data_IF_701584173559
#
_entry.id   IF_701584173559
#
_cell.length_a   1.000
_cell.length_b   1.000
_cell.length_c   1.000
_cell.angle_alpha   90.00
_cell.angle_beta   90.00
_cell.angle_gamma   90.00
#
_symmetry.space_group_name_H-M   'P 1'
#
loop_
_entity.id
_entity.type
_entity.pdbx_description
1 polymer ?
#
# COMPACT_ATOMS: atom_id res chain seq x y z
N UNK A 1 6.40 11.73 -10.96
CA UNK A 1 6.08 11.58 -12.05
C UNK A 1 4.64 11.77 -12.07
N UNK A 2 4.36 12.79 -13.06
CA UNK A 2 2.77 13.32 -13.03
C UNK A 2 1.61 11.97 -13.42
N UNK A 3 0.56 12.23 -12.58
CA UNK A 3 -0.32 10.58 -12.39
C UNK A 3 -1.10 10.94 -13.99
N UNK A 4 -0.97 9.77 -14.48
CA UNK A 4 -2.18 9.36 -16.01
C UNK A 4 -3.66 10.29 -15.39
N UNK A 5 -4.42 10.59 -16.08
CA UNK A 5 -5.44 11.34 -15.73
C UNK A 5 -6.25 10.20 -16.08
N UNK A 6 -6.40 8.79 -15.67
CA UNK A 6 -6.72 7.79 -15.85
C UNK A 6 -8.28 7.48 -14.69
N UNK A 7 -8.08 8.64 -13.76
CA UNK A 7 -9.03 8.32 -12.15
C UNK A 7 -8.48 7.40 -11.07
N UNK A 8 -7.55 6.71 -11.38
CA UNK A 8 -6.83 5.62 -10.47
C UNK A 8 -5.24 6.04 -10.98
N UNK A 9 -4.81 5.31 -9.80
CA UNK A 9 -3.38 5.81 -9.72
C UNK A 9 -2.86 4.33 -9.91
N UNK A 10 -2.27 3.91 -11.11
CA UNK A 10 -1.94 2.61 -11.92
C UNK A 10 -0.45 2.60 -12.00
N UNK A 11 -0.04 1.20 -11.74
CA UNK A 11 0.83 1.08 -11.81
C UNK A 11 1.80 1.53 -13.25
N UNK A 12 2.58 1.93 -13.36
CA UNK A 12 3.82 1.77 -14.62
C UNK A 12 4.57 0.92 -14.73
N UNK A 13 4.88 0.19 -13.88
CA UNK A 13 5.94 -1.29 -13.82
C UNK A 13 5.96 -2.07 -15.14
N UNK A 14 6.52 -2.36 -15.83
CA UNK A 14 6.94 -3.19 -16.87
C UNK A 14 7.85 -4.41 -16.10
N UNK A 15 7.78 -5.74 -16.21
CA UNK A 15 8.38 -6.76 -16.13
C UNK A 15 9.54 -7.11 -17.34
N UNK A 16 10.77 -6.70 -16.63
CA UNK A 16 11.83 -7.32 -17.65
C UNK A 16 12.27 -8.33 -17.76
N UNK A 17 12.42 -9.15 -15.89
CA UNK A 17 12.59 -10.52 -16.54
C UNK A 17 11.04 -11.30 -15.17
N UNK A 18 10.84 -12.06 -15.35
CA UNK A 18 10.14 -13.34 -14.51
C UNK A 18 8.48 -13.56 -15.63
N UNK A 19 8.02 -14.13 -14.72
CA UNK A 19 6.56 -14.81 -15.06
C UNK A 19 5.25 -13.86 -14.84
N UNK A 20 5.62 -13.45 -13.68
CA UNK A 20 4.58 -12.27 -13.18
C UNK A 20 4.90 -11.44 -12.18
N UNK A 21 4.13 -10.57 -11.80
CA UNK A 21 4.58 -9.48 -10.59
C UNK A 21 4.17 -9.39 -9.71
N UNK A 22 3.81 -11.18 -9.15
CA UNK A 22 3.41 -11.45 -7.86
C UNK A 22 4.77 -10.72 -6.59
N UNK A 23 4.66 -10.33 -5.79
CA UNK A 23 5.22 -10.15 -4.24
C UNK A 23 4.71 -10.66 -2.79
N UNK A 24 5.39 -10.92 -2.25
CA UNK A 24 5.46 -11.60 -0.96
C UNK A 24 5.95 -9.83 -0.15
N UNK A 25 5.48 -8.95 0.37
CA UNK A 25 6.38 -7.91 1.27
C UNK A 25 5.57 -7.68 2.40
N UNK A 26 6.91 -7.63 3.54
CA UNK A 26 6.90 -7.73 5.01
C UNK A 26 7.41 -6.61 5.55
N UNK A 27 6.09 -5.66 6.10
CA UNK A 27 6.45 -4.77 6.68
C UNK A 27 5.37 -4.20 8.19
N UNK A 28 6.13 -4.37 9.46
CA UNK A 28 5.73 -3.71 10.48
C UNK A 28 5.02 -4.61 10.88
N UNK A 29 4.91 -6.25 10.86
CA UNK A 29 4.30 -7.01 11.21
C UNK A 29 3.33 -7.55 10.45
N UNK A 30 3.67 -6.75 9.66
CA UNK A 30 2.02 -7.42 8.03
C UNK A 30 2.49 -7.88 7.24
N UNK A 31 2.09 -8.87 6.88
CA UNK A 31 2.20 -9.12 5.34
C UNK A 31 1.52 -9.32 3.94
N UNK A 32 1.91 -8.41 3.13
CA UNK A 32 1.19 -7.59 1.84
C UNK A 32 1.28 -8.62 0.27
N UNK A 33 0.78 -9.40 0.45
CA UNK A 33 0.82 -10.01 -0.85
C UNK A 33 0.01 -9.50 -2.28
N UNK A 34 0.37 -8.95 -2.73
CA UNK A 34 0.16 -8.18 -4.32
C UNK A 34 0.78 -8.32 -5.78
N UNK A 35 0.10 -8.02 -6.51
CA UNK A 35 0.53 -8.07 -8.19
C UNK A 35 1.14 -6.71 -7.97
N UNK A 36 2.70 -6.39 -8.14
CA UNK A 36 3.29 -5.46 -8.09
C UNK A 36 2.79 -4.48 -9.25
N UNK A 37 2.34 -5.11 -10.64
CA UNK A 37 2.08 -4.50 -12.11
C UNK A 37 0.79 -4.06 -12.12
N UNK A 38 -0.52 -4.72 -10.96
CA UNK A 38 -1.62 -4.08 -11.02
C UNK A 38 -1.78 -2.84 -9.54
N UNK A 39 -1.18 -3.17 -8.71
CA UNK A 39 -1.17 -2.17 -7.56
C UNK A 39 -0.29 -1.22 -6.95
N UNK A 40 -0.69 -0.33 -7.24
CA UNK A 40 0.12 1.02 -6.45
C UNK A 40 0.62 0.79 -5.14
N UNK A 41 2.07 0.41 -4.82
CA UNK A 41 2.62 0.75 -3.96
C UNK A 41 3.63 1.39 -3.71
N UNK A 42 4.51 2.00 -2.61
CA UNK A 42 5.44 3.08 -2.57
C UNK A 42 6.23 2.62 -1.35
N UNK A 43 7.43 2.27 -1.27
CA UNK A 43 8.08 1.87 0.26
C UNK A 43 8.39 3.10 1.03
N UNK A 44 8.56 4.78 -0.37
CA UNK A 44 9.39 5.75 0.66
C UNK A 44 8.19 6.54 1.57
N UNK A 45 6.67 5.92 1.77
CA UNK A 45 6.20 6.15 2.99
C UNK A 45 6.40 5.08 3.81
N UNK A 46 7.14 4.19 4.58
CA UNK A 46 7.38 3.89 5.56
C UNK A 46 7.26 4.72 7.15
N UNK A 47 7.82 5.65 7.16
CA UNK A 47 8.00 6.62 8.19
C UNK A 47 6.42 7.08 8.77
N UNK A 48 5.83 7.52 7.38
CA UNK A 48 4.20 7.85 7.47
C UNK A 48 3.49 6.91 8.29
N UNK A 49 3.25 5.42 7.36
CA UNK A 49 2.65 4.20 8.01
C UNK A 49 3.18 4.02 9.16
N UNK A 50 4.56 3.86 9.51
CA UNK A 50 4.40 4.00 11.35
C UNK A 50 4.09 5.43 12.31
N UNK A 51 3.46 6.51 11.89
CA UNK A 51 3.49 7.17 12.43
C UNK A 51 1.78 7.36 12.30
N UNK A 52 0.94 6.56 11.09
CA UNK A 52 -0.11 6.60 11.48
C UNK A 52 -0.86 5.38 12.36
N UNK A 53 0.28 4.52 12.23
CA UNK A 53 0.17 3.25 13.50
C UNK A 53 0.19 3.39 14.88
N UNK A 54 0.78 5.22 15.57
CA UNK A 54 0.79 4.95 16.30
C UNK A 54 -0.23 6.05 16.76
N UNK A 55 -1.23 6.35 16.03
CA UNK A 55 -2.64 7.23 16.58
C UNK A 55 -3.52 6.41 17.51
N UNK A 56 -3.85 6.81 18.49
CA UNK A 56 -4.80 5.92 19.69
C UNK A 56 -6.31 6.50 18.82
N UNK A 57 -6.79 5.20 18.01
CA UNK A 57 -7.96 5.35 17.29
C UNK A 57 -8.98 4.50 17.51
N UNK A 58 -8.72 4.16 19.26
CA UNK A 58 -9.78 3.10 19.69
C UNK A 58 -11.20 3.33 19.69
N UNK A 59 -12.24 2.35 19.32
CA UNK A 59 -13.61 2.53 19.55
C UNK A 59 -13.83 4.20 18.56
N UNK A 60 -12.70 4.64 17.40
CA UNK A 60 -13.32 5.30 16.25
C UNK A 60 -13.82 4.71 15.10
N UNK A 61 -14.40 5.33 13.74
CA UNK A 61 -14.89 4.47 12.49
C UNK A 61 -13.47 5.21 11.52
N UNK A 62 -12.56 4.56 11.12
CA UNK A 62 -11.53 4.73 10.11
C UNK A 62 -12.02 4.77 8.58
N UNK A 63 -12.13 5.45 7.93
CA UNK A 63 -12.64 5.51 6.36
C UNK A 63 -11.17 6.00 5.86
N UNK A 64 -10.32 4.92 4.74
CA UNK A 64 -9.49 5.14 4.38
C UNK A 64 -9.87 5.13 2.34
N UNK A 65 -9.94 6.43 1.81
CA UNK A 65 -11.02 7.11 0.76
C UNK A 65 -9.77 5.89 -0.33
N UNK A 66 -8.77 5.40 -0.12
CA UNK A 66 -7.83 5.10 -1.25
C UNK A 66 -6.74 4.01 -0.62
N UNK A 67 -7.75 3.27 -0.23
CA UNK A 67 -6.90 1.75 0.87
C UNK A 67 -5.95 1.02 -0.03
N UNK A 68 -6.08 0.84 -1.37
CA UNK A 68 -4.94 0.14 -2.52
C UNK A 68 -5.45 -1.42 -1.82
N UNK A 69 -4.00 -1.77 -1.32
CA UNK A 69 -3.57 -2.87 -0.56
C UNK A 69 -3.38 -2.76 1.01
N UNK A 70 -4.14 -1.14 1.62
CA UNK A 70 -4.54 -1.59 3.12
C UNK A 70 -3.49 -1.07 3.90
N UNK A 71 -1.96 -0.70 3.18
CA UNK A 71 -1.17 -0.42 4.02
C UNK A 71 -1.03 0.68 5.06
N UNK A 72 -2.04 1.44 4.70
CA UNK A 72 -2.44 2.82 5.64
C UNK A 72 -3.49 2.35 6.85
N UNK A 73 -4.55 1.65 6.65
CA UNK A 73 -5.37 0.91 7.57
C UNK A 73 -4.94 -0.12 8.48
N UNK A 74 -4.83 -1.11 7.69
CA UNK A 74 -4.29 -2.03 8.48
C UNK A 74 -2.95 -2.05 9.57
N UNK A 75 -1.87 -0.98 9.88
CA UNK A 75 -1.04 -1.21 10.73
C UNK A 75 -1.93 -0.33 12.02
N UNK A 76 -3.39 -0.21 11.95
CA UNK A 76 -4.42 0.08 13.13
C UNK A 76 -4.56 -1.43 14.03
N UNK A 77 -4.64 -1.85 13.27
CA UNK A 77 -5.13 -3.62 13.91
C UNK A 77 -4.04 -4.39 14.44
N UNK A 78 -2.74 -4.07 14.39
CA UNK A 78 -1.38 -4.69 14.89
C UNK A 78 -1.46 -3.94 16.40
#
# INVERSE_FOLDING_TARGET
>A
GKVAATGTRDSTLEILVGANGWVDHHENGIFYSFDSTQCMFSWGNLSEKLRMSKLDCRNEIIVDLFAGIGYFVLPFLV
#
